data_IF_012518757005
#
_entry.id   IF_012518757005
#
_cell.length_a   1.000
_cell.length_b   1.000
_cell.length_c   1.000
_cell.angle_alpha   90.00
_cell.angle_beta   90.00
_cell.angle_gamma   90.00
#
_symmetry.space_group_name_H-M   'P 1'
#
loop_
_entity.id
_entity.type
_entity.pdbx_description
1 polymer ?
#
# COMPACT_ATOMS: atom_id res chain seq x y z
N UNK A 1 23.92 12.27 -6.98
CA UNK A 1 22.95 11.56 -7.73
C UNK A 1 23.35 11.21 -8.89
N UNK A 2 23.20 10.24 -9.47
CA UNK A 2 23.78 9.51 -11.16
C UNK A 2 22.15 9.70 -11.91
N UNK A 3 21.94 10.91 -12.71
CA UNK A 3 20.29 11.18 -12.88
C UNK A 3 19.99 10.08 -14.06
N UNK A 4 21.18 10.10 -14.96
CA UNK A 4 20.94 9.24 -16.56
C UNK A 4 20.24 8.09 -16.13
N UNK A 5 21.26 7.55 -14.85
CA UNK A 5 20.89 5.76 -14.54
C UNK A 5 19.41 5.90 -13.95
N UNK A 6 19.17 6.61 -13.25
CA UNK A 6 18.05 7.25 -12.46
C UNK A 6 16.50 7.45 -13.69
N UNK A 7 16.79 7.77 -14.83
CA UNK A 7 15.82 8.06 -15.88
C UNK A 7 15.97 6.89 -16.68
N UNK A 8 17.28 6.41 -17.17
CA UNK A 8 17.06 4.83 -17.22
C UNK A 8 16.15 3.82 -16.74
N UNK A 9 15.90 3.45 -15.62
CA UNK A 9 15.47 2.30 -14.60
C UNK A 9 13.68 2.90 -14.69
N UNK A 10 13.70 4.19 -14.40
CA UNK A 10 12.55 4.92 -14.65
C UNK A 10 11.53 4.33 -15.93
N UNK A 11 12.41 5.02 -17.01
CA UNK A 11 11.66 4.85 -18.21
C UNK A 11 11.55 3.49 -18.66
N UNK A 12 12.40 2.19 -18.12
CA UNK A 12 12.24 0.72 -18.47
C UNK A 12 11.22 0.34 -17.52
N UNK A 13 10.97 0.96 -16.18
CA UNK A 13 10.17 0.77 -15.40
C UNK A 13 8.63 1.15 -15.78
N UNK A 14 8.89 2.00 -16.27
CA UNK A 14 7.44 2.52 -16.84
C UNK A 14 6.92 2.00 -18.21
N UNK A 15 7.85 1.66 -19.38
CA UNK A 15 7.22 0.76 -20.31
C UNK A 15 6.96 -0.58 -19.79
N UNK A 16 7.60 -1.35 -19.05
CA UNK A 16 7.16 -2.48 -18.49
C UNK A 16 5.67 -2.29 -17.80
N UNK A 17 5.42 -1.69 -16.94
CA UNK A 17 4.37 -1.64 -16.21
C UNK A 17 3.17 -0.92 -17.16
N UNK A 18 3.37 -0.02 -18.27
CA UNK A 18 2.09 0.14 -18.97
C UNK A 18 1.90 -0.76 -20.16
N UNK A 19 2.80 -1.50 -20.69
CA UNK A 19 2.49 -2.91 -21.01
C UNK A 19 2.01 -3.73 -20.44
N UNK A 20 1.95 -4.16 -18.89
CA UNK A 20 1.56 -5.23 -18.29
C UNK A 20 0.58 -4.95 -17.35
N UNK A 21 0.54 -4.00 -16.50
CA UNK A 21 -0.15 -3.46 -15.61
C UNK A 21 -0.45 -1.78 -15.47
N UNK A 22 -1.00 -1.98 -16.93
CA UNK A 22 -1.58 -0.31 -17.11
C UNK A 22 -3.03 0.03 -15.86
N UNK A 23 -3.85 -0.93 -15.36
CA UNK A 23 -4.86 -0.50 -14.52
C UNK A 23 -3.84 0.05 -13.36
N UNK A 24 -2.81 -0.85 -13.36
CA UNK A 24 -2.04 -0.14 -11.34
C UNK A 24 -1.67 1.41 -11.77
N UNK A 25 -1.19 1.83 -12.86
CA UNK A 25 -0.83 3.49 -13.42
C UNK A 25 -2.08 3.74 -13.53
N UNK A 26 -2.98 3.39 -13.78
CA UNK A 26 -4.29 4.48 -13.72
C UNK A 26 -4.62 4.36 -12.37
N UNK A 27 -4.59 3.49 -11.80
CA UNK A 27 -5.30 3.70 -9.98
C UNK A 27 -4.38 4.60 -9.33
N UNK A 28 -2.88 4.23 -9.40
CA UNK A 28 -2.17 4.81 -8.92
C UNK A 28 -2.11 6.99 -9.11
N UNK A 29 -2.24 7.57 -10.87
CA UNK A 29 -2.92 7.88 -10.96
C UNK A 29 -4.28 9.12 -10.01
N UNK A 30 -5.48 8.41 -10.39
CA UNK A 30 -6.21 7.95 -9.66
C UNK A 30 -6.39 8.54 -8.40
N UNK A 31 -5.62 7.58 -7.84
CA UNK A 31 -5.52 7.63 -6.06
C UNK A 31 -4.86 9.11 -5.72
N UNK A 32 -6.03 10.20 -5.14
CA UNK A 32 -5.72 11.40 -4.39
C UNK A 32 -6.70 11.98 -3.13
N UNK A 33 -6.52 12.76 -2.95
CA UNK A 33 -7.02 13.43 -1.76
C UNK A 33 -8.94 13.52 -1.77
N UNK A 34 -8.82 13.09 -2.64
CA UNK A 34 -10.81 12.84 -2.85
C UNK A 34 -11.46 12.05 -2.68
N UNK A 35 -10.27 10.67 -3.48
CA UNK A 35 -10.83 9.24 -2.61
C UNK A 35 -10.32 9.26 -1.23
N UNK A 36 -9.51 9.77 -0.61
CA UNK A 36 -9.88 9.50 1.10
C UNK A 36 -10.91 10.56 1.71
N UNK A 37 -11.48 11.55 0.82
CA UNK A 37 -12.50 12.24 1.23
C UNK A 37 -13.55 11.26 1.53
N UNK A 38 -14.17 11.15 0.20
CA UNK A 38 -15.00 9.93 0.18
C UNK A 38 -15.11 8.86 0.39
N UNK A 39 -14.09 8.18 0.89
CA UNK A 39 -13.84 7.13 1.16
C UNK A 39 -14.51 6.37 1.80
N UNK A 40 -15.02 4.75 2.22
CA UNK A 40 -16.03 4.15 3.24
C UNK A 40 -14.98 3.11 3.78
N UNK A 41 -15.73 3.16 4.83
CA UNK A 41 -15.12 1.97 5.57
C UNK A 41 -14.90 0.67 5.27
N UNK A 42 -15.59 0.40 4.54
CA UNK A 42 -15.31 -1.07 3.80
C UNK A 42 -14.01 -0.93 2.54
N UNK A 43 -14.24 0.35 2.13
CA UNK A 43 -12.65 0.53 1.23
C UNK A 43 -11.59 0.56 1.88
N UNK A 44 -11.60 1.40 2.59
CA UNK A 44 -10.27 1.85 4.15
C UNK A 44 -9.76 0.46 5.00
N UNK A 45 -10.91 -0.54 5.02
CA UNK A 45 -10.52 -2.13 5.15
C UNK A 45 -10.18 -2.98 4.24
N UNK A 46 -10.65 -2.53 3.07
CA UNK A 46 -9.94 -3.75 2.00
C UNK A 46 -8.34 -3.26 1.48
N UNK A 47 -7.94 -1.77 1.79
CA UNK A 47 -6.51 -1.43 1.88
C UNK A 47 -5.62 -1.79 2.94
N UNK A 48 -6.49 -1.48 4.02
CA UNK A 48 -6.04 -2.19 5.17
C UNK A 48 -5.14 -3.71 5.38
N UNK A 49 -6.23 -4.72 5.07
CA UNK A 49 -6.12 -5.75 4.95
C UNK A 49 -5.13 -6.35 3.94
N UNK A 50 -4.90 -5.57 3.23
CA UNK A 50 -4.52 -6.06 1.75
C UNK A 50 -2.92 -5.52 2.49
N UNK A 51 -2.29 -4.50 3.12
CA UNK A 51 -1.51 -3.86 3.52
C UNK A 51 -0.65 -4.82 4.58
N UNK A 52 -1.80 -5.01 5.10
CA UNK A 52 -1.67 -6.13 6.72
C UNK A 52 -0.84 -7.82 5.92
N UNK A 53 -1.53 -8.40 4.92
CA UNK A 53 -1.39 -9.49 4.26
C UNK A 53 -0.27 -9.55 3.26
N UNK A 54 -0.03 -7.79 2.70
CA UNK A 54 1.19 -8.02 1.34
C UNK A 54 2.74 -7.69 2.21
N UNK A 55 2.78 -7.13 3.46
CA UNK A 55 3.96 -7.83 4.13
C UNK A 55 4.42 -8.90 4.45
N UNK A 56 5.58 -9.49 3.87
CA UNK A 56 6.10 -10.42 3.43
C UNK A 56 5.69 -11.60 2.75
N UNK A 57 5.07 -11.22 2.18
CA UNK A 57 4.19 -12.02 1.15
C UNK A 57 4.26 -11.75 -0.42
N UNK A 58 4.56 -12.61 -1.03
CA UNK A 58 4.90 -12.20 -2.85
C UNK A 58 3.41 -11.73 -2.77
N UNK A 59 3.30 -10.56 -4.20
CA UNK A 59 2.31 -10.10 -3.98
C UNK A 59 0.87 -10.68 -4.96
N UNK A 60 1.38 -11.89 -6.36
CA UNK A 60 0.40 -12.79 -6.80
C UNK A 60 0.68 -13.83 -5.96
N UNK A 61 1.26 -14.19 -4.60
CA UNK A 61 0.25 -15.45 -3.92
C UNK A 61 -0.30 -14.83 -2.93
N UNK A 62 -0.77 -13.38 -2.60
CA UNK A 62 -1.68 -12.86 -1.84
C UNK A 62 -3.31 -12.15 -2.91
N UNK A 63 -2.80 -11.71 -4.24
CA UNK A 63 -3.48 -11.30 -4.95
C UNK A 63 -4.57 -12.86 -5.55
N UNK A 64 -4.06 -14.31 -5.68
CA UNK A 64 -4.31 -15.32 -5.41
C UNK A 64 -5.56 -15.61 -4.51
N UNK A 65 -5.14 -15.17 -3.11
CA UNK A 65 -6.10 -15.35 -2.00
C UNK A 65 -6.82 -14.66 -1.51
N UNK A 66 -6.62 -13.33 -1.58
CA UNK A 66 -7.32 -11.95 -1.22
C UNK A 66 -9.00 -12.02 -1.67
N UNK A 67 -9.42 -12.20 -2.95
CA UNK A 67 -10.98 -12.98 -3.16
C UNK A 67 -11.44 -13.83 -1.63
N UNK A 68 -10.63 -14.54 -1.67
CA UNK A 68 -11.24 -15.53 -0.11
C UNK A 68 -11.15 -15.01 1.32
N UNK A 69 -9.72 -14.08 1.18
CA UNK A 69 -9.93 -13.53 2.72
C UNK A 69 -11.05 -12.03 3.10
N UNK A 70 -11.23 -12.11 2.10
CA UNK A 70 -12.21 -10.65 2.16
C UNK A 70 -13.63 -11.60 2.23
N UNK A 71 -13.89 -12.50 1.58
CA UNK A 71 -15.34 -13.80 2.00
C UNK A 71 -15.27 -14.25 3.55
N UNK A 72 -14.03 -14.52 3.99
CA UNK A 72 -13.78 -14.79 4.83
C UNK A 72 -13.81 -13.66 6.04
N UNK A 73 -13.27 -12.57 5.96
CA UNK A 73 -13.70 -11.39 6.64
C UNK A 73 -15.12 -10.62 6.44
N UNK A 74 -16.09 -11.12 5.75
CA UNK A 74 -17.84 -10.94 5.38
C UNK A 74 -17.26 -9.87 5.08
N UNK A 75 -16.61 -9.81 3.59
CA UNK A 75 -16.50 -8.58 2.52
C UNK A 75 -16.64 -7.05 3.34
N UNK A 76 -15.39 -7.04 3.99
CA UNK A 76 -14.99 -6.34 4.78
C UNK A 76 -15.89 -4.96 5.71
N UNK A 77 -17.08 -6.01 5.88
CA UNK A 77 -18.66 -5.01 6.57
C UNK A 77 -18.04 -4.69 7.84
N UNK A 78 -18.14 -3.45 8.19
CA UNK A 78 -17.48 -3.08 9.51
C UNK A 78 -18.16 -2.99 10.96
N UNK A 79 -19.73 -3.28 10.47
CA UNK A 79 -20.71 -3.80 11.46
C UNK A 79 -20.56 -5.43 11.98
N UNK A 80 -20.05 -6.36 10.64
CA UNK A 80 -19.59 -7.48 10.96
C UNK A 80 -18.74 -7.99 11.16
N UNK A 81 -17.82 -7.02 11.09
CA UNK A 81 -16.27 -7.28 11.65
C UNK A 81 -16.29 -6.97 13.13
N UNK A 82 -16.72 -5.73 13.60
CA UNK A 82 -16.87 -5.81 15.23
C UNK A 82 -17.98 -7.08 15.98
N UNK A 83 -18.59 -7.29 15.19
CA UNK A 83 -19.48 -8.53 15.81
C UNK A 83 -18.82 -10.16 15.88
N UNK A 84 -17.78 -10.30 15.07
CA UNK A 84 -16.77 -11.24 14.45
C UNK A 84 -15.87 -11.56 15.89
N UNK A 85 -16.16 -13.01 16.13
CA UNK A 85 -15.83 -13.80 17.63
C UNK A 85 -14.44 -14.35 17.21
N UNK A 86 -14.10 -14.81 16.19
CA UNK A 86 -12.59 -15.12 16.28
C UNK A 86 -12.43 -15.59 14.53
N UNK A 87 -11.12 -16.34 14.33
CA UNK A 87 -10.57 -16.13 12.67
C UNK A 87 -10.43 -17.24 11.98
N UNK A 88 -11.18 -18.49 12.73
CA UNK A 88 -11.21 -19.66 12.06
C UNK A 88 -11.41 -19.65 11.14
N UNK A 89 -12.54 -19.07 10.03
CA UNK A 89 -12.51 -19.05 8.87
C UNK A 89 -11.58 -18.27 8.01
N UNK A 90 -10.96 -18.00 8.77
CA UNK A 90 -9.90 -16.82 7.79
C UNK A 90 -8.44 -17.63 7.55
N UNK A 91 -8.22 -18.21 8.99
CA UNK A 91 -7.18 -19.31 8.81
C UNK A 91 -7.39 -20.55 7.88
N UNK A 92 -8.46 -21.26 7.49
CA UNK A 92 -8.86 -22.18 6.82
C UNK A 92 -8.50 -21.65 5.24
N UNK A 93 -8.99 -20.31 5.20
CA UNK A 93 -8.34 -19.97 4.11
C UNK A 93 -6.62 -19.61 3.43
N UNK A 94 -5.99 -18.26 4.83
CA UNK A 94 -4.70 -18.14 4.82
C UNK A 94 -4.11 -18.83 6.39
N UNK A 95 -3.78 -19.28 6.12
CA UNK A 95 -3.04 -19.78 7.66
C UNK A 95 -1.98 -18.74 8.19
N UNK A 96 -2.36 -17.99 8.82
CA UNK A 96 -1.65 -16.81 9.36
C UNK A 96 -2.05 -16.08 10.37
N UNK A 97 -2.14 -16.84 11.64
CA UNK A 97 -3.32 -16.26 13.03
C UNK A 97 -2.32 -14.81 13.00
N UNK A 98 -1.09 -14.60 13.38
CA UNK A 98 -0.82 -13.34 13.24
C UNK A 98 -1.65 -12.01 12.71
N UNK A 99 -1.69 -11.99 11.45
CA UNK A 99 -1.72 -11.18 10.52
C UNK A 99 -3.45 -11.27 10.35
N UNK A 100 -4.22 -12.26 10.73
CA UNK A 100 -5.63 -12.43 10.61
C UNK A 100 -6.00 -12.05 12.04
N UNK A 101 -5.83 -12.17 12.82
CA UNK A 101 -5.67 -11.22 14.25
C UNK A 101 -5.72 -9.61 14.35
N UNK A 102 -4.68 -9.60 13.73
CA UNK A 102 -4.29 -7.75 13.50
C UNK A 102 -5.20 -7.18 12.72
N UNK A 103 -5.87 -7.77 11.62
CA UNK A 103 -6.48 -7.23 10.97
C UNK A 103 -7.98 -7.16 11.98
N UNK A 104 -8.38 -8.20 12.17
CA UNK A 104 -9.52 -8.13 12.99
C UNK A 104 -10.04 -6.91 14.28
N UNK A 105 -8.13 -7.26 15.29
CA UNK A 105 -8.61 -6.28 15.90
C UNK A 105 -8.56 -4.54 15.44
N UNK A 106 -7.44 -4.29 14.53
CA UNK A 106 -7.48 -3.28 13.77
C UNK A 106 -9.36 -3.16 13.47
N UNK A 107 -9.86 -3.67 12.77
CA UNK A 107 -11.21 -3.60 12.75
C UNK A 107 -12.31 -3.51 13.62
N UNK A 108 -12.00 -4.02 14.76
CA UNK A 108 -12.79 -3.40 16.30
C UNK A 108 -12.47 -2.43 16.30
N UNK A 109 -11.16 -1.52 16.63
CA UNK A 109 -10.68 -0.54 17.11
C UNK A 109 -11.63 0.31 16.63
N UNK A 110 -11.70 0.26 14.80
CA UNK A 110 -11.99 1.35 14.01
C UNK A 110 -13.34 1.45 14.23
N UNK A 111 -14.16 0.15 14.74
CA UNK A 111 -15.50 0.06 14.71
C UNK A 111 -15.98 0.35 16.46
N UNK A 112 -14.80 0.72 16.87
CA UNK A 112 -15.26 1.53 18.48
C UNK A 112 -15.30 2.84 18.57
N UNK A 113 -14.71 3.15 17.61
CA UNK A 113 -14.11 4.59 17.43
C UNK A 113 -15.36 5.48 16.58
N UNK A 114 -15.81 4.63 15.39
CA UNK A 114 -16.53 4.72 14.14
C UNK A 114 -16.12 5.20 12.87
N UNK A 115 -15.87 4.90 12.01
CA UNK A 115 -15.14 5.25 10.76
C UNK A 115 -14.86 7.01 10.53
N UNK A 116 -15.63 7.53 10.63
CA UNK A 116 -15.89 8.77 10.72
C UNK A 116 -15.07 9.66 11.57
N UNK A 117 -14.88 9.09 12.43
CA UNK A 117 -13.84 9.98 13.95
C UNK A 117 -12.78 9.43 13.67
N UNK A 118 -12.31 8.06 13.06
CA UNK A 118 -11.39 7.72 12.90
C UNK A 118 -10.59 8.33 11.56
N UNK A 119 -10.96 8.85 10.73
CA UNK A 119 -10.80 9.77 9.56
C UNK A 119 -10.50 10.98 9.69
N UNK A 120 -11.23 11.47 10.47
CA UNK A 120 -11.17 12.96 11.35
C UNK A 120 -9.50 13.28 12.20
N UNK A 121 -9.50 11.79 12.85
CA UNK A 121 -8.37 11.84 13.52
C UNK A 121 -7.04 11.93 12.25
N UNK A 122 -7.50 11.24 11.66
CA UNK A 122 -6.08 10.85 11.07
C UNK A 122 -5.84 11.92 9.98
N UNK A 123 -6.71 12.54 9.60
CA UNK A 123 -6.72 13.93 8.66
C UNK A 123 -6.04 15.07 9.84
N UNK A 124 -6.03 14.88 11.02
CA UNK A 124 -5.99 15.79 11.87
C UNK A 124 -4.09 15.81 12.53
N UNK A 125 -4.03 14.24 12.55
CA UNK A 125 -3.19 13.97 13.65
C UNK A 125 -1.85 13.24 12.24
N UNK A 126 -2.06 13.05 10.95
CA UNK A 126 -1.38 12.70 10.25
C UNK A 126 -1.07 10.80 10.40
N UNK A 127 -0.37 10.50 9.18
CA UNK A 127 -0.39 9.32 8.78
C UNK A 127 -0.02 8.60 10.20
N UNK A 128 1.01 8.71 11.53
CA UNK A 128 1.37 8.00 12.46
C UNK A 128 0.53 7.45 13.10
N UNK A 129 -0.85 7.88 13.14
CA UNK A 129 -2.39 7.39 13.31
C UNK A 129 -2.65 6.27 13.22
N UNK A 130 -1.96 6.03 11.74
CA UNK A 130 -1.73 4.02 11.43
C UNK A 130 -1.37 3.21 12.20
N UNK A 131 -0.38 3.87 12.37
CA UNK A 131 -0.23 2.36 13.60
C UNK A 131 -0.11 2.18 14.72
N UNK A 132 -1.72 3.19 14.60
CA UNK A 132 -2.10 2.15 16.12
C UNK A 132 -3.27 0.93 15.75
N UNK A 133 -3.13 0.98 14.30
CA UNK A 133 -3.86 -0.34 13.62
C UNK A 133 -2.55 -1.64 13.83
N UNK A 134 -3.22 -2.22 14.18
CA UNK A 134 -2.22 -3.73 14.42
C UNK A 134 -1.71 -4.28 12.60
N UNK A 135 -0.13 -4.51 12.69
CA UNK A 135 -0.36 -5.14 11.82
C UNK A 135 0.89 -3.65 11.04
N UNK A 136 0.56 -2.40 11.05
CA UNK A 136 1.38 -1.32 10.38
C UNK A 136 2.32 -1.06 11.25
N UNK A 137 3.17 -0.88 10.66
CA UNK A 137 4.46 -0.32 10.86
C UNK A 137 4.81 0.96 10.34
N UNK A 138 6.34 1.33 10.61
CA UNK A 138 6.89 2.83 10.18
C UNK A 138 7.14 2.56 8.78
N UNK A 139 7.18 1.54 7.56
CA UNK A 139 7.49 1.38 6.77
C UNK A 139 5.71 0.96 5.82
N UNK A 140 4.84 0.43 6.37
CA UNK A 140 3.79 -0.07 6.10
C UNK A 140 2.52 0.93 6.09
N UNK A 141 2.83 2.08 7.08
CA UNK A 141 1.97 3.32 7.30
C UNK A 141 2.06 4.13 6.33
N UNK A 142 3.05 4.25 5.35
CA UNK A 142 3.11 4.66 4.27
C UNK A 142 2.33 4.08 2.89
N UNK A 143 2.85 2.60 3.10
CA UNK A 143 2.18 2.21 1.73
C UNK A 143 -0.04 2.17 2.59
N UNK A 144 -0.23 1.85 3.45
CA UNK A 144 -1.82 2.17 3.33
C UNK A 144 -2.08 3.89 3.14
N UNK A 145 -1.30 4.91 3.81
CA UNK A 145 -1.72 5.92 2.98
C UNK A 145 -1.48 6.26 1.80
N UNK A 146 -1.15 5.66 1.37
CA UNK A 146 -0.32 6.23 -0.24
C UNK A 146 -1.99 5.03 -1.19
N UNK A 147 -2.05 4.29 -0.47
CA UNK A 147 -3.16 3.61 -1.28
C UNK A 147 -4.48 4.05 -1.06
N UNK A 148 -4.77 4.71 0.01
CA UNK A 148 -6.09 5.70 0.53
C UNK A 148 -6.56 7.12 -0.56
N UNK A 149 -5.01 7.33 -0.52
CA UNK A 149 -5.04 8.76 -1.03
C UNK A 149 -4.98 10.01 0.13
N UNK A 150 -4.60 9.08 1.45
CA UNK A 150 -4.24 10.45 2.30
C UNK A 150 -2.88 11.23 2.51
N UNK A 151 -1.82 10.59 1.58
CA UNK A 151 -0.51 11.53 1.22
C UNK A 151 0.05 10.60 0.02
N UNK A 152 0.45 11.82 -0.99
CA UNK A 152 1.26 11.63 -1.91
C UNK A 152 2.68 11.41 -1.88
N UNK A 153 2.66 9.66 -1.44
CA UNK A 153 4.50 9.59 -0.90
C UNK A 153 4.88 8.46 -0.96
N UNK A 154 6.30 8.42 -1.40
CA UNK A 154 6.53 6.43 -1.44
C UNK A 154 6.22 6.09 -0.07
N UNK A 155 6.89 4.96 -0.54
CA UNK A 155 6.76 3.88 0.13
C UNK A 155 8.78 3.12 0.40
N UNK A 156 9.65 3.72 1.54
CA UNK A 156 10.88 3.42 1.52
C UNK A 156 11.50 2.09 1.66
N UNK A 157 10.86 0.88 1.01
CA UNK A 157 10.89 0.01 1.27
C UNK A 157 12.20 -0.60 0.56
N UNK A 158 12.96 -1.42 0.77
CA UNK A 158 13.85 -2.04 -0.09
C UNK A 158 14.08 -1.98 -1.34
N UNK A 159 13.58 -2.46 -2.15
CA UNK A 159 13.74 -1.93 -3.44
C UNK A 159 13.71 -0.69 -3.72
N UNK A 160 13.06 0.24 -3.19
CA UNK A 160 12.90 1.63 -3.20
C UNK A 160 14.40 1.91 -2.80
N UNK A 161 14.84 1.56 -1.47
CA UNK A 161 15.85 1.89 -1.18
C UNK A 161 17.31 1.64 -2.30
N UNK A 162 17.19 0.10 -2.87
CA UNK A 162 18.03 -0.20 -3.63
C UNK A 162 18.22 0.54 -5.16
N UNK A 163 16.88 0.88 -5.32
CA UNK A 163 17.34 1.63 -6.83
C UNK A 163 17.63 2.67 -6.30
N UNK A 164 17.72 3.87 -4.81
CA UNK A 164 18.34 5.22 -4.59
C UNK A 164 19.48 5.03 -4.37
N UNK A 165 20.22 3.78 -4.03
CA UNK A 165 21.70 3.35 -3.80
C UNK A 165 22.57 3.34 -5.08
N UNK A 166 21.65 2.60 -5.99
CA UNK A 166 22.75 2.63 -6.82
C UNK A 166 22.54 4.11 -7.69
N UNK A 167 21.68 4.89 -7.67
CA UNK A 167 21.59 6.38 -8.23
C UNK A 167 22.18 7.17 -7.44
N UNK A 168 23.25 6.52 -6.61
CA UNK A 168 24.20 7.18 -5.40
C UNK A 168 23.39 8.96 -5.12
N UNK A 169 21.68 8.75 -4.42
CA UNK A 169 21.44 9.41 -4.15
C UNK A 169 19.83 8.45 -2.85
N UNK A 170 19.46 9.28 -2.26
CA UNK A 170 18.31 9.67 -0.98
C UNK A 170 17.11 9.43 -1.71
N UNK A 171 16.25 8.43 -0.95
CA UNK A 171 15.00 8.17 -1.86
C UNK A 171 14.21 9.09 -2.42
N UNK A 172 14.33 10.31 -1.13
CA UNK A 172 13.72 11.88 -1.49
C UNK A 172 14.02 12.58 -2.64
N UNK A 173 15.57 12.19 -3.09
CA UNK A 173 16.15 12.81 -4.04
C UNK A 173 15.57 12.21 -4.94
N UNK A 174 15.72 11.05 -5.22
CA UNK A 174 15.35 10.10 -6.32
C UNK A 174 14.02 10.68 -6.96
N UNK A 175 12.48 10.41 -5.97
CA UNK A 175 11.41 10.91 -6.03
C UNK A 175 11.39 12.37 -6.43
N UNK A 176 11.61 13.37 -5.72
CA UNK A 176 11.81 14.64 -6.25
C UNK A 176 11.93 14.86 -7.66
N UNK A 177 13.26 14.76 -8.50
CA UNK A 177 13.76 14.24 -9.47
C UNK A 177 13.08 13.94 -10.16
N UNK A 178 12.39 12.37 -10.44
CA UNK A 178 11.49 11.95 -11.10
C UNK A 178 10.65 12.67 -11.40
N UNK A 179 9.35 13.00 -9.95
CA UNK A 179 8.36 13.18 -9.91
C UNK A 179 8.64 14.94 -10.87
N UNK A 180 9.23 15.61 -10.73
CA UNK A 180 9.82 16.74 -11.83
C UNK A 180 10.03 16.64 -13.01
N UNK A 181 10.76 15.23 -13.28
CA UNK A 181 11.55 15.46 -14.44
C UNK A 181 10.38 14.81 -15.61
N UNK A 182 9.40 13.49 -15.21
CA UNK A 182 8.06 13.18 -15.93
C UNK A 182 6.56 14.06 -15.64
N UNK A 183 6.20 14.96 -14.79
CA UNK A 183 5.45 15.29 -14.05
C UNK A 183 4.29 14.17 -13.78
N UNK A 184 5.20 13.86 -12.21
CA UNK A 184 3.93 12.56 -11.99
C UNK A 184 4.00 13.02 -11.20
N UNK A 185 3.18 11.49 -10.39
CA UNK A 185 3.27 11.67 -8.82
C UNK A 185 4.01 10.70 -8.00
N UNK A 186 3.96 11.02 -6.93
CA UNK A 186 4.87 10.28 -6.32
C UNK A 186 4.44 9.00 -6.04
N UNK A 187 3.04 8.95 -5.86
CA UNK A 187 2.53 7.85 -6.06
C UNK A 187 2.31 6.80 -7.00
N UNK A 188 2.57 7.22 -8.01
CA UNK A 188 2.88 6.80 -9.52
C UNK A 188 4.30 6.80 -10.01
N UNK A 189 5.05 7.23 -9.31
CA UNK A 189 6.48 6.83 -9.62
C UNK A 189 7.00 5.53 -8.75
N UNK A 190 6.48 5.22 -7.62
CA UNK A 190 6.77 4.55 -6.38
C UNK A 190 5.98 2.98 -7.55
N UNK A 191 5.00 3.18 -7.42
CA UNK A 191 4.26 2.18 -8.28
C UNK A 191 4.88 1.32 -9.20
N UNK A 192 5.54 2.30 -10.31
CA UNK A 192 6.40 1.78 -11.45
C UNK A 192 7.52 1.23 -10.42
N UNK A 193 8.14 1.73 -10.28
CA UNK A 193 9.10 1.50 -9.53
C UNK A 193 9.22 -0.03 -8.64
N UNK A 194 8.36 -0.20 -7.90
CA UNK A 194 7.90 -1.43 -7.20
C UNK A 194 7.73 -2.46 -8.19
N UNK A 195 6.72 -2.04 -8.76
CA UNK A 195 6.16 -3.63 -9.43
C UNK A 195 7.43 -3.84 -10.75
N UNK A 196 8.07 -2.88 -11.35
CA UNK A 196 9.34 -3.61 -12.12
C UNK A 196 10.49 -4.41 -11.37
N UNK A 197 10.89 -3.56 -9.59
CA UNK A 197 11.47 -4.66 -8.82
C UNK A 197 10.97 -5.64 -8.38
N UNK A 198 9.83 -5.54 -8.28
CA UNK A 198 9.21 -7.22 -7.58
C UNK A 198 9.65 -8.04 -8.37
N UNK A 199 9.81 -7.97 -9.24
CA UNK A 199 9.37 -8.91 -11.01
C UNK A 199 10.49 -9.15 -11.63
N UNK A 200 11.56 -8.58 -11.40
CA UNK A 200 12.61 -8.41 -12.21
C UNK A 200 13.68 -8.18 -10.93
N UNK A 201 14.92 -8.56 -11.04
CA UNK A 201 16.36 -8.27 -11.04
C UNK A 201 16.90 -6.88 -11.51
N UNK A 202 17.10 -6.09 -10.27
CA UNK A 202 17.61 -4.93 -10.42
C UNK A 202 18.88 -4.86 -11.06
N UNK A 203 19.39 -5.98 -10.13
CA UNK A 203 21.13 -5.70 -10.06
C UNK A 203 21.94 -6.06 -11.58
N UNK A 204 21.09 -5.73 -12.61
CA UNK A 204 21.66 -5.23 -14.09
C UNK A 204 21.42 -4.21 -14.28
N UNK A 205 21.60 -3.32 -13.65
CA UNK A 205 21.52 -2.01 -14.41
C UNK A 205 23.08 -0.85 -14.88
#
# INVERSE_FOLDING_TARGET
MNRDLACKIFEKSFLFCRERYPEEIDWAKNTNAKIFRNMKSKQFLSEYCWVVYASGFKESILSKYFPSIKLAFKNFDLESLSRMRGISRVLNVFNNEKKASWFLSGSKLIANEGFTSFKKRLKKNGIDVLKELDGISDVTKFHLAKNIGLVDTEKPDRWIVRISEMCNSTTEELFEMLCKSYNLSRHVVDVVLWRYASQNSIEHF
#
